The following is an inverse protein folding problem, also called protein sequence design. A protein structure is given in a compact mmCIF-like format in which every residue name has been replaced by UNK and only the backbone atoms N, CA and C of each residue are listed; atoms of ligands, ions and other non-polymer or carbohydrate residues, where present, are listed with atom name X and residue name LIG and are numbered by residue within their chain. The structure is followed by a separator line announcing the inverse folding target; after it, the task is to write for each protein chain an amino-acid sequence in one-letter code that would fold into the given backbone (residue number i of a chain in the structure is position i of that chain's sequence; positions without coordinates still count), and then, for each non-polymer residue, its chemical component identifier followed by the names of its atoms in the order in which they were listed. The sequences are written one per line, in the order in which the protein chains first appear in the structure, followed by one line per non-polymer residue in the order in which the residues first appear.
data_IF_181967971569
#
_entry.id   IF_181967971569
#
_cell.length_a   1.000
_cell.length_b   1.000
_cell.length_c   1.000
_cell.angle_alpha   90.00
_cell.angle_beta   90.00
_cell.angle_gamma   90.00
#
_symmetry.space_group_name_H-M   'P 1'
#
loop_
_entity.id
_entity.type
_entity.pdbx_description
1 polymer ?
#
# COMPACT_ATOMS: atom_id res chain seq x y z
N UNK A 1 12.21 10.77 -13.98
CA UNK A 1 10.68 9.75 -13.61
C UNK A 1 9.70 10.91 -13.16
N UNK A 2 8.86 10.68 -14.48
CA UNK A 2 7.63 12.02 -13.90
C UNK A 2 6.61 10.51 -13.59
N UNK A 3 6.30 10.58 -12.05
CA UNK A 3 5.49 10.14 -11.33
C UNK A 3 4.04 10.55 -11.89
N UNK A 4 2.72 9.57 -12.63
CA UNK A 4 1.54 10.02 -12.33
C UNK A 4 0.98 10.83 -11.40
N UNK A 5 0.76 11.93 -11.78
CA UNK A 5 0.25 12.31 -10.85
C UNK A 5 -1.40 11.76 -10.91
N UNK A 6 -1.61 11.04 -9.82
CA UNK A 6 -3.33 10.25 -9.60
C UNK A 6 -3.82 11.42 -9.44
N UNK A 7 -4.48 11.69 -9.73
CA UNK A 7 -5.81 13.29 -9.06
C UNK A 7 -6.29 12.70 -8.20
N UNK A 8 -6.88 13.06 -7.23
CA UNK A 8 -7.11 12.67 -6.11
C UNK A 8 -8.51 13.18 -5.99
N UNK A 9 -9.60 12.39 -5.97
CA UNK A 9 -11.08 12.90 -6.15
C UNK A 9 -11.78 12.55 -4.59
N UNK A 10 -11.73 13.39 -3.60
CA UNK A 10 -12.31 12.95 -2.30
C UNK A 10 -13.73 12.81 -2.50
N UNK A 11 -13.86 11.49 -1.70
CA UNK A 11 -14.92 10.93 -1.39
C UNK A 11 -15.52 11.35 -0.10
N UNK A 12 -16.49 11.88 -0.11
CA UNK A 12 -17.26 12.18 1.15
C UNK A 12 -17.95 10.99 1.73
N UNK A 13 -17.83 10.23 3.36
CA UNK A 13 -18.62 9.50 3.72
C UNK A 13 -20.12 9.90 3.83
N UNK A 14 -21.09 8.72 4.06
CA UNK A 14 -22.54 9.36 4.63
C UNK A 14 -22.58 8.48 5.59
N UNK A 15 -22.70 8.83 6.65
CA UNK A 15 -23.39 8.16 8.02
C UNK A 15 -24.87 8.14 7.76
N UNK A 16 -24.94 6.63 8.07
CA UNK A 16 -26.24 6.10 8.11
C UNK A 16 -26.61 5.30 9.21
N UNK A 17 -27.53 5.14 9.63
CA UNK A 17 -27.89 4.88 11.41
C UNK A 17 -28.28 3.30 11.36
N UNK A 18 -27.85 2.51 12.15
CA UNK A 18 -29.11 1.70 12.60
C UNK A 18 -29.95 0.64 12.67
N UNK A 19 -28.85 -0.70 12.96
CA UNK A 19 -30.17 -1.97 13.18
C UNK A 19 -29.60 -2.91 14.02
N UNK A 20 -30.23 -2.94 14.83
CA UNK A 20 -29.56 -4.09 16.20
C UNK A 20 -29.62 -6.25 15.44
N UNK A 21 -28.71 -6.08 15.57
CA UNK A 21 -28.85 -8.02 15.19
C UNK A 21 -28.66 -8.56 16.12
N UNK A 22 -28.81 -9.79 16.69
CA UNK A 22 -28.82 -10.63 18.27
C UNK A 22 -27.94 -10.76 18.03
N UNK A 23 -27.15 -10.82 19.71
CA UNK A 23 -25.59 -11.33 20.01
C UNK A 23 -25.87 -13.14 19.89
N UNK A 24 -24.35 -13.64 18.79
CA UNK A 24 -24.18 -14.58 18.91
C UNK A 24 -22.94 -13.76 19.25
N UNK A 25 -22.37 -15.15 20.69
CA UNK A 25 -20.74 -15.44 21.46
C UNK A 25 -19.78 -15.11 20.03
N UNK A 26 -19.37 -14.06 19.90
CA UNK A 26 -18.09 -14.24 18.90
C UNK A 26 -16.82 -13.69 20.05
N UNK A 27 -15.97 -14.51 19.76
CA UNK A 27 -14.79 -14.77 21.28
C UNK A 27 -14.62 -12.82 20.55
N UNK A 28 -14.14 -12.38 21.23
CA UNK A 28 -13.79 -10.85 21.40
C UNK A 28 -13.03 -10.72 20.43
N UNK A 29 -12.86 -10.09 19.50
CA UNK A 29 -11.67 -10.33 18.15
C UNK A 29 -10.99 -9.34 18.76
N UNK A 30 -9.39 -9.80 19.22
CA UNK A 30 -8.81 -8.95 20.19
C UNK A 30 -8.25 -7.89 19.28
N UNK A 31 -8.65 -6.78 19.41
CA UNK A 31 -8.22 -5.02 18.92
C UNK A 31 -6.88 -5.12 18.55
N UNK A 32 -6.07 -5.30 17.28
CA UNK A 32 -5.05 -5.19 16.99
C UNK A 32 -4.63 -3.62 17.98
N UNK A 33 -3.08 -4.08 18.42
CA UNK A 33 -2.77 -2.82 18.51
C UNK A 33 -2.23 -1.86 17.69
N UNK A 34 -2.54 -0.30 18.14
CA UNK A 34 -2.32 0.97 17.01
C UNK A 34 -0.92 1.64 17.10
N UNK A 35 -0.25 1.18 16.05
CA UNK A 35 1.16 2.36 15.33
C UNK A 35 0.46 3.29 14.80
N UNK A 36 0.67 4.69 15.39
CA UNK A 36 0.58 5.88 14.95
C UNK A 36 0.97 6.78 14.26
N UNK A 37 0.92 7.02 12.95
CA UNK A 37 2.11 7.51 11.78
C UNK A 37 1.40 8.72 11.40
N UNK A 38 2.22 10.39 11.64
CA UNK A 38 1.97 11.53 11.66
C UNK A 38 2.83 11.81 10.34
N UNK A 39 2.41 12.46 9.34
CA UNK A 39 3.09 12.98 8.52
C UNK A 39 2.98 14.42 8.31
N UNK A 40 3.94 15.23 8.22
CA UNK A 40 4.05 16.75 7.87
C UNK A 40 5.10 16.88 6.37
N UNK A 41 5.20 17.93 6.15
CA UNK A 41 6.20 18.59 5.09
C UNK A 41 7.47 18.25 5.67
N UNK A 42 7.90 18.29 6.74
CA UNK A 42 9.27 18.42 7.40
C UNK A 42 9.60 17.59 8.06
N UNK A 43 8.87 16.55 8.98
CA UNK A 43 8.51 15.61 9.85
C UNK A 43 7.44 14.43 9.38
N UNK A 44 8.10 13.18 10.15
CA UNK A 44 6.78 12.40 10.37
C UNK A 44 7.23 11.62 12.00
N UNK A 45 6.03 11.50 12.77
CA UNK A 45 5.80 11.12 13.99
C UNK A 45 5.62 9.41 14.48
N UNK A 46 5.95 8.97 14.89
CA UNK A 46 5.69 7.39 15.50
C UNK A 46 4.98 7.47 16.48
N UNK A 47 4.01 7.26 16.96
CA UNK A 47 3.65 6.71 18.40
C UNK A 47 3.07 5.50 18.18
N UNK A 48 2.47 5.07 19.16
CA UNK A 48 1.81 3.81 20.23
C UNK A 48 2.27 2.21 20.16
N UNK A 49 1.87 1.30 19.59
CA UNK A 49 2.84 0.09 19.93
C UNK A 49 3.83 0.00 18.95
N UNK A 50 5.20 -0.45 19.29
CA UNK A 50 6.43 -0.64 19.39
C UNK A 50 7.06 -2.34 19.51
N UNK A 51 6.04 -3.05 19.87
CA UNK A 51 6.18 -4.93 20.00
C UNK A 51 5.87 -5.77 18.83
N UNK A 52 6.38 -6.79 18.11
CA UNK A 52 6.57 -7.38 17.26
C UNK A 52 4.61 -8.37 17.37
N UNK A 53 4.42 -7.95 16.32
CA UNK A 53 3.07 -8.76 15.60
C UNK A 53 2.26 -8.68 14.80
N UNK A 54 0.86 -8.35 14.73
CA UNK A 54 0.09 -7.72 14.37
C UNK A 54 -0.43 -6.54 14.83
N UNK A 55 -0.48 -5.48 13.78
CA UNK A 55 -0.60 -4.16 14.26
C UNK A 55 -1.40 -3.42 13.44
N UNK A 56 -2.38 -2.67 14.03
CA UNK A 56 -3.29 -1.57 13.30
C UNK A 56 -2.50 -0.10 12.81
N UNK A 57 -1.97 -0.17 11.49
CA UNK A 57 -1.23 1.01 11.26
C UNK A 57 -2.02 1.83 10.77
N UNK A 58 -2.62 3.66 11.38
CA UNK A 58 -3.09 4.56 11.56
C UNK A 58 -2.51 5.76 10.99
N UNK A 59 -2.19 5.53 10.00
CA UNK A 59 -1.82 6.99 9.01
C UNK A 59 -2.30 8.18 8.63
N UNK A 60 -1.62 9.24 9.15
CA UNK A 60 -2.38 10.66 9.03
C UNK A 60 -1.54 11.49 7.79
N UNK A 61 -1.99 12.60 7.35
CA UNK A 61 -1.37 13.85 6.98
C UNK A 61 -1.99 15.37 7.91
N UNK A 62 -0.73 16.18 8.17
CA UNK A 62 -1.43 17.42 8.16
C UNK A 62 -0.10 18.35 7.66
N UNK A 63 -0.84 19.19 7.00
CA UNK A 63 -0.16 20.67 5.99
C UNK A 63 0.29 20.02 4.86
N UNK A 64 -0.38 19.00 4.66
CA UNK A 64 0.18 18.35 2.95
C UNK A 64 -1.49 18.02 2.64
N UNK A 65 -1.25 18.25 0.89
CA UNK A 65 -2.16 17.65 0.34
C UNK A 65 -2.67 16.08 0.51
N UNK A 66 -1.96 15.39 0.37
CA UNK A 66 -1.41 14.45 -0.01
C UNK A 66 0.07 13.72 0.45
N UNK A 67 0.20 12.68 1.39
CA UNK A 67 1.73 11.76 1.89
C UNK A 67 1.64 10.47 1.36
N UNK A 68 2.41 10.20 0.56
CA UNK A 68 2.83 8.75 1.55
C UNK A 68 3.59 8.59 2.64
N UNK A 69 3.24 7.67 3.18
CA UNK A 69 3.74 6.99 4.43
C UNK A 69 4.62 5.40 4.19
N UNK A 70 5.83 5.51 4.54
CA UNK A 70 6.28 4.05 4.42
C UNK A 70 6.87 3.47 5.59
N UNK A 71 7.05 2.39 5.91
CA UNK A 71 7.43 1.64 6.68
C UNK A 71 8.96 0.83 6.45
N UNK A 72 9.87 1.01 6.87
CA UNK A 72 11.28 0.57 6.24
C UNK A 72 12.04 -0.04 7.65
N UNK A 73 12.16 -1.63 7.52
CA UNK A 73 13.04 -2.40 8.50
C UNK A 73 14.29 -2.65 7.70
N UNK A 74 15.38 -2.24 8.75
CA UNK A 74 17.03 -1.75 8.35
C UNK A 74 17.49 -3.48 8.81
N UNK A 75 18.07 -3.72 7.71
CA UNK A 75 19.14 -4.85 8.56
C UNK A 75 20.21 -4.71 8.89
N UNK A 76 20.86 -5.63 9.65
CA UNK A 76 21.41 -5.38 10.99
C UNK A 76 22.87 -4.04 10.49
N UNK A 77 23.00 -2.76 10.64
CA UNK A 77 24.19 -2.26 10.38
C UNK A 77 24.02 -1.02 9.27
N UNK A 78 22.74 -1.66 8.94
CA UNK A 78 22.00 -0.52 7.58
C UNK A 78 21.75 1.03 8.71
N UNK A 79 21.73 2.21 7.23
CA UNK A 79 21.33 3.26 8.10
C UNK A 79 20.74 3.61 7.00
N UNK A 80 19.23 4.82 7.25
CA UNK A 80 18.27 5.14 6.40
C UNK A 80 19.53 6.32 4.67
N UNK A 81 20.42 6.41 5.77
CA UNK A 81 21.17 7.69 4.40
C UNK A 81 21.82 6.44 3.47
N UNK A 82 22.12 5.40 4.19
CA UNK A 82 22.63 4.55 3.21
C UNK A 82 21.56 3.81 1.92
N UNK A 83 20.29 3.51 2.38
CA UNK A 83 19.41 3.36 1.52
C UNK A 83 19.27 4.10 0.56
N UNK A 84 18.81 5.51 1.23
CA UNK A 84 18.17 6.85 -0.23
C UNK A 84 19.40 7.09 -0.77
N UNK A 85 21.00 7.02 -0.01
CA UNK A 85 21.67 6.90 -1.25
C UNK A 85 21.64 5.93 -2.45
N UNK A 86 21.16 4.81 -2.04
CA UNK A 86 21.17 3.97 -2.83
C UNK A 86 20.00 4.01 -4.02
N UNK A 87 19.08 4.21 -3.46
CA UNK A 87 18.19 4.63 -4.26
C UNK A 87 18.23 5.80 -5.39
N UNK A 88 18.74 7.01 -4.77
CA UNK A 88 19.62 7.93 -5.56
C UNK A 88 20.51 7.48 -6.37
N UNK A 89 21.49 6.76 -6.37
CA UNK A 89 22.33 6.14 -7.46
C UNK A 89 21.99 5.41 -8.52
N UNK A 90 20.85 4.70 -8.21
CA UNK A 90 19.94 3.60 -8.88
C UNK A 90 18.81 4.61 -9.46
N UNK A 91 18.92 5.55 -9.76
CA UNK A 91 18.11 6.56 -10.47
C UNK A 91 16.05 5.92 -10.16
N UNK A 92 16.02 5.88 -8.59
CA UNK A 92 15.10 5.83 -7.77
C UNK A 92 14.34 4.11 -7.94
N UNK A 93 15.75 3.33 -8.33
CA UNK A 93 14.85 1.88 -8.51
C UNK A 93 14.71 1.39 -7.08
N UNK A 94 13.45 1.20 -6.41
CA UNK A 94 13.49 0.47 -5.29
C UNK A 94 14.08 -0.46 -4.67
N UNK A 95 13.90 -1.36 -6.22
CA UNK A 95 14.64 -2.62 -5.61
C UNK A 95 16.09 -2.88 -5.28
N UNK A 96 17.06 -1.89 -5.00
CA UNK A 96 18.10 -1.77 -4.56
C UNK A 96 18.23 -2.19 -2.96
N UNK A 97 16.66 -1.40 -2.57
CA UNK A 97 16.76 -1.35 -1.14
C UNK A 97 16.89 -3.01 -0.73
N UNK A 98 16.64 -4.06 -0.39
CA UNK A 98 16.25 -5.34 -0.75
C UNK A 98 17.98 -5.60 -0.12
N UNK A 99 18.51 -4.65 -0.54
CA UNK A 99 20.35 -5.33 0.10
C UNK A 99 20.55 -4.65 1.59
N UNK A 100 19.79 -3.74 1.80
CA UNK A 100 19.59 -2.81 3.48
C UNK A 100 18.54 -3.34 4.01
N UNK A 101 17.76 -3.58 3.89
CA UNK A 101 16.29 -3.95 4.61
C UNK A 101 14.99 -4.48 3.43
N UNK A 102 14.01 -4.41 4.12
CA UNK A 102 12.64 -4.53 3.66
C UNK A 102 11.78 -3.04 3.49
N UNK A 103 10.81 -2.77 2.55
CA UNK A 103 9.80 -2.02 2.82
C UNK A 103 8.39 -3.18 3.32
N UNK A 104 8.06 -3.20 4.48
CA UNK A 104 7.17 -4.13 5.28
C UNK A 104 5.91 -3.20 5.00
N UNK A 105 5.74 -1.67 4.74
CA UNK A 105 4.30 -1.51 4.97
C UNK A 105 4.63 -0.01 4.19
N UNK A 106 3.78 0.49 3.43
CA UNK A 106 3.31 1.68 2.48
C UNK A 106 2.04 2.03 2.37
N UNK A 107 1.55 3.45 2.66
CA UNK A 107 0.20 3.87 2.63
C UNK A 107 -0.16 5.34 2.00
N UNK A 108 -1.03 5.81 0.92
CA UNK A 108 -1.52 7.03 0.75
C UNK A 108 -2.20 7.24 2.09
N UNK A 109 -2.08 8.69 2.39
CA UNK A 109 -3.13 9.42 3.17
C UNK A 109 -3.29 11.10 2.41
N UNK A 110 -4.17 11.42 2.32
CA UNK A 110 -5.35 12.75 2.15
C UNK A 110 -5.11 13.61 3.08
N UNK A 111 -4.74 14.72 3.35
CA UNK A 111 -5.24 15.64 3.87
C UNK A 111 -6.61 15.61 4.56
N UNK A 112 -6.16 15.33 5.94
CA UNK A 112 -7.65 15.36 6.87
C UNK A 112 -7.98 13.77 6.92
N UNK A 113 -7.44 12.95 6.58
CA UNK A 113 -8.70 11.60 5.96
C UNK A 113 -6.95 11.14 7.16
N UNK A 114 -7.81 9.76 7.28
CA UNK A 114 -6.92 9.14 8.19
C UNK A 114 -6.77 7.20 7.34
N UNK A 115 -5.97 7.05 6.76
CA UNK A 115 -6.02 5.79 6.07
C UNK A 115 -5.45 4.61 7.57
N UNK A 116 -6.07 3.43 7.51
CA UNK A 116 -6.16 2.34 8.40
C UNK A 116 -5.73 1.06 7.72
N UNK A 117 -4.47 0.58 7.80
CA UNK A 117 -3.66 -0.57 7.12
C UNK A 117 -3.33 -1.61 8.23
N UNK A 118 -3.30 -3.13 8.40
CA UNK A 118 -2.96 -3.99 8.59
C UNK A 118 -1.73 -4.43 8.34
N UNK A 119 -0.83 -4.91 9.07
CA UNK A 119 0.61 -5.36 8.96
C UNK A 119 1.48 -6.18 10.19
N UNK A 120 1.88 -6.72 9.63
CA UNK A 120 2.85 -7.25 10.84
C UNK A 120 4.52 -7.03 11.31
N UNK A 121 4.80 -6.87 12.00
CA UNK A 121 6.24 -5.90 12.26
C UNK A 121 7.14 -7.25 13.18
N UNK A 122 7.99 -7.16 12.51
CA UNK A 122 9.21 -7.94 12.86
C UNK A 122 10.01 -7.30 13.92
N UNK A 123 10.70 -8.07 15.21
CA UNK A 123 11.48 -7.33 16.00
C UNK A 123 12.45 -6.67 14.99
N UNK A 124 13.06 -5.34 15.13
CA UNK A 124 14.22 -4.61 14.64
C UNK A 124 14.23 -3.32 14.44
N UNK A 125 14.98 -2.55 13.86
CA UNK A 125 15.23 -1.51 13.86
C UNK A 125 14.20 -1.02 12.29
N UNK A 126 13.82 0.44 12.60
CA UNK A 126 12.60 0.55 11.69
C UNK A 126 12.68 2.05 11.44
N UNK A 127 12.56 2.41 9.82
CA UNK A 127 12.23 4.03 9.56
C UNK A 127 11.32 4.05 9.08
N UNK A 128 10.14 5.11 9.47
CA UNK A 128 9.56 5.45 9.09
C UNK A 128 9.31 6.70 8.19
N UNK A 129 9.44 6.64 7.00
CA UNK A 129 9.46 7.46 5.99
C UNK A 129 8.13 8.53 5.31
N UNK A 130 8.19 10.00 4.90
CA UNK A 130 7.61 10.27 3.81
C UNK A 130 8.38 10.36 2.88
N UNK A 131 8.08 9.46 1.85
CA UNK A 131 8.26 9.42 0.30
C UNK A 131 8.07 10.78 -0.39
N UNK A 132 9.00 11.33 -1.11
CA UNK A 132 9.03 12.28 -1.60
C UNK A 132 9.71 12.71 -2.49
N UNK A 133 9.17 13.59 -3.66
CA UNK A 133 10.09 13.89 -5.19
C UNK A 133 11.10 14.97 -5.03
N UNK A 134 11.82 14.67 -5.19
CA UNK A 134 13.23 15.83 -4.87
C UNK A 134 14.88 15.38 -4.23
N UNK A 135 15.49 16.73 -4.33
CA UNK A 135 16.69 16.26 -3.74
C UNK A 135 17.37 16.99 -2.74
N UNK A 136 16.57 16.80 -1.56
CA UNK A 136 16.24 17.24 -0.23
C UNK A 136 16.24 15.78 0.34
N UNK A 137 16.66 15.68 2.11
CA UNK A 137 16.25 14.55 2.87
C UNK A 137 14.86 14.16 3.26
N UNK A 138 14.51 12.83 3.08
CA UNK A 138 13.50 12.96 3.31
C UNK A 138 13.13 12.83 4.65
N UNK A 139 11.86 13.35 5.11
CA UNK A 139 11.02 13.00 6.31
C UNK A 139 11.12 12.18 7.07
N UNK A 140 11.93 11.84 7.73
CA UNK A 140 12.14 10.33 8.43
C UNK A 140 12.25 10.50 9.93
N UNK A 141 11.49 9.05 10.47
CA UNK A 141 11.68 9.29 12.20
C UNK A 141 12.33 7.30 12.24
N UNK A 142 13.38 7.40 13.07
CA UNK A 142 14.21 5.22 13.45
C UNK A 142 13.24 5.43 14.94
N UNK A 143 12.95 3.90 14.55
CA UNK A 143 12.26 3.66 15.85
C UNK A 143 12.61 1.75 16.24
N UNK A 144 12.12 1.44 17.12
CA UNK A 144 13.08 -0.06 17.57
C UNK A 144 11.84 -0.68 18.02
N UNK A 145 11.29 -1.89 17.02
CA UNK A 145 10.52 -2.53 17.48
C UNK A 145 10.76 -3.99 18.09
N UNK A 146 10.52 -3.98 19.13
CA UNK A 146 11.26 -5.30 20.51
C UNK A 146 10.59 -6.32 20.36
N UNK A 147 10.90 -7.49 20.76
CA UNK A 147 10.25 -8.97 20.38
C UNK A 147 9.23 -8.88 21.89
N UNK A 148 8.02 -9.17 21.32
CA UNK A 148 6.91 -9.39 22.07
C UNK A 148 6.76 -10.94 22.49
N UNK A 149 6.52 -11.21 23.62
CA UNK A 149 6.48 -12.46 24.09
C UNK A 149 5.20 -13.32 24.23
N UNK A 150 3.74 -12.62 23.56
CA UNK A 150 2.54 -13.05 23.37
C UNK A 150 2.37 -12.12 21.84
N UNK A 151 3.13 -12.21 20.61
CA UNK A 151 2.59 -11.59 19.77
C UNK A 151 1.40 -11.15 18.89
N UNK A 152 0.50 -10.61 19.13
CA UNK A 152 -0.77 -10.44 18.62
C UNK A 152 -1.07 -10.91 16.68
N UNK A 153 -1.95 -12.10 16.65
CA UNK A 153 -1.96 -12.77 15.57
C UNK A 153 -3.01 -11.54 14.63
N UNK A 154 -2.84 -11.45 13.18
CA UNK A 154 -3.53 -10.56 12.71
C UNK A 154 -5.06 -11.38 12.18
N UNK A 155 -6.08 -10.54 11.99
CA UNK A 155 -7.49 -11.73 11.35
C UNK A 155 -7.00 -12.74 10.80
N UNK A 156 -7.87 -13.41 10.36
CA UNK A 156 -7.48 -14.26 8.75
C UNK A 156 -8.27 -13.21 7.88
N UNK A 157 -7.82 -13.30 6.47
CA UNK A 157 -8.36 -12.37 5.38
C UNK A 157 -9.09 -12.74 4.85
N UNK A 158 -10.23 -12.30 4.27
CA UNK A 158 -11.81 -13.08 3.64
C UNK A 158 -10.86 -13.62 1.81
N UNK A 159 -9.92 -12.70 1.55
CA UNK A 159 -9.17 -12.84 0.29
C UNK A 159 -7.81 -12.37 0.40
N UNK A 160 -6.88 -13.34 -0.31
CA UNK A 160 -5.55 -12.94 -0.44
C UNK A 160 -5.19 -12.42 -1.91
N UNK A 161 -4.52 -11.73 -2.42
CA UNK A 161 -4.19 -11.48 -3.70
C UNK A 161 -2.48 -11.28 -3.46
N UNK A 162 -1.75 -12.11 -4.23
CA UNK A 162 -0.64 -12.31 -4.19
C UNK A 162 0.44 -11.78 -5.48
N UNK A 163 1.35 -10.94 -5.64
CA UNK A 163 1.90 -10.50 -6.42
C UNK A 163 3.29 -11.52 -6.85
N UNK A 164 3.40 -12.04 -7.83
CA UNK A 164 4.46 -12.29 -8.51
C UNK A 164 5.74 -11.88 -9.44
N UNK A 165 6.65 -11.50 -10.18
CA UNK A 165 6.93 -11.51 -10.67
C UNK A 165 6.15 -11.16 -12.04
N UNK A 166 5.55 -10.00 -12.26
CA UNK A 166 4.86 -9.34 -13.49
C UNK A 166 3.52 -10.07 -13.97
N UNK A 167 2.80 -10.43 -12.62
CA UNK A 167 1.36 -10.75 -12.25
C UNK A 167 0.78 -10.29 -10.78
N UNK A 168 -0.65 -11.28 -11.03
CA UNK A 168 -1.38 -10.77 -9.59
C UNK A 168 -2.34 -12.64 -9.66
N UNK A 169 -1.93 -12.89 -8.27
CA UNK A 169 -3.13 -14.20 -8.02
C UNK A 169 -3.49 -14.16 -6.96
N UNK A 170 -5.24 -15.04 -7.40
CA UNK A 170 -6.11 -14.35 -6.02
C UNK A 170 -7.59 -14.28 -7.08
N UNK A 171 -8.45 -14.07 -6.30
CA UNK A 171 -9.66 -14.17 -6.59
C UNK A 171 -9.97 -12.69 -7.63
N UNK A 172 -11.20 -13.43 -8.85
CA UNK A 172 -10.83 -12.26 -9.82
C UNK A 172 -12.35 -10.99 -9.46
N UNK A 173 -12.69 -11.48 -7.99
CA UNK A 173 -13.93 -11.23 -7.71
C UNK A 173 -13.94 -10.59 -6.32
N UNK A 174 -13.93 -9.61 -5.87
CA UNK A 174 -13.94 -8.75 -4.23
C UNK A 174 -15.44 -8.43 -4.05
N UNK A 175 -15.55 -8.37 -2.46
CA UNK A 175 -16.93 -7.50 -2.09
C UNK A 175 -16.40 -6.39 -1.67
N UNK A 176 -17.17 -5.32 -1.89
CA UNK A 176 -17.13 -3.92 -0.37
C UNK A 176 -17.33 -4.61 0.69
N UNK A 177 -16.36 -3.83 1.72
CA UNK A 177 -16.39 -4.41 3.51
C UNK A 177 -15.19 -5.70 3.31
N UNK A 178 -15.05 -6.14 2.51
CA UNK A 178 -14.02 -7.20 2.49
C UNK A 178 -12.53 -7.20 3.07
N UNK A 179 -12.13 -8.14 3.93
CA UNK A 179 -10.64 -8.00 4.49
C UNK A 179 -9.87 -8.72 3.43
N UNK A 180 -9.08 -7.77 2.69
CA UNK A 180 -8.21 -8.50 1.40
C UNK A 180 -6.71 -7.80 1.99
N UNK A 181 -5.85 -9.04 2.50
CA UNK A 181 -4.57 -9.37 2.07
C UNK A 181 -3.89 -9.11 0.79
N UNK A 182 -2.84 -8.54 1.00
CA UNK A 182 -1.71 -8.40 -0.54
C UNK A 182 -0.75 -8.59 0.16
N UNK A 183 0.05 -10.15 -0.51
CA UNK A 183 1.40 -10.43 -0.18
C UNK A 183 2.26 -10.35 -1.58
N UNK A 184 3.60 -9.74 -1.20
CA UNK A 184 4.59 -10.02 -2.03
C UNK A 184 5.21 -11.12 -1.92
N UNK A 185 5.12 -12.54 -3.29
CA UNK A 185 6.30 -13.38 -3.12
C UNK A 185 6.88 -13.01 -4.02
N UNK A 186 6.97 -12.15 -5.48
CA UNK A 186 7.97 -11.75 -6.11
C UNK A 186 9.32 -11.29 -5.26
N UNK A 187 10.36 -11.16 -5.60
CA UNK A 187 11.61 -10.81 -5.85
C UNK A 187 11.36 -9.44 -6.08
N UNK A 188 11.04 -8.68 -6.88
CA UNK A 188 10.89 -7.11 -6.64
C UNK A 188 9.54 -6.61 -6.07
N UNK A 189 10.18 -5.57 -5.92
CA UNK A 189 8.90 -4.23 -4.85
C UNK A 189 7.83 -4.48 -6.19
N UNK A 190 6.71 -4.86 -5.12
CA UNK A 190 5.33 -4.92 -5.77
C UNK A 190 4.54 -3.81 -5.30
N UNK A 191 3.45 -3.57 -5.96
CA UNK A 191 2.26 -2.86 -5.59
C UNK A 191 0.70 -3.01 -5.97
N UNK A 192 0.08 -3.14 -5.34
CA UNK A 192 -1.66 -3.08 -6.01
C UNK A 192 -2.20 -1.77 -6.09
N UNK A 193 -2.93 -1.17 -7.00
CA UNK A 193 -3.62 -0.48 -7.04
C UNK A 193 -4.75 -0.79 -7.88
N UNK A 194 -6.11 -0.75 -7.41
CA UNK A 194 -7.07 -1.37 -8.39
C UNK A 194 -7.98 -0.01 -8.86
N UNK A 195 -7.62 0.34 -10.18
CA UNK A 195 -8.64 1.41 -11.21
C UNK A 195 -9.81 1.43 -11.32
N UNK A 196 -10.57 1.81 -11.37
CA UNK A 196 -12.12 1.79 -11.59
C UNK A 196 -12.13 2.16 -13.28
N UNK A 197 -12.91 1.42 -13.91
CA UNK A 197 -12.75 1.95 -15.34
C UNK A 197 -14.85 1.16 -15.26
N UNK A 198 -15.22 2.42 -16.61
CA UNK A 198 -16.57 2.52 -17.13
C UNK A 198 -17.21 1.22 -17.12
N UNK A 199 -16.54 0.14 -18.22
CA UNK A 199 -16.83 -0.67 -19.11
C UNK A 199 -15.76 -2.29 -19.00
N UNK A 200 -15.91 -2.85 -19.13
CA UNK A 200 -15.56 -3.80 -19.85
C UNK A 200 -14.58 -3.78 -21.20
N UNK A 201 -14.71 -2.79 -22.19
CA UNK A 201 -14.27 -2.48 -23.04
C UNK A 201 -13.34 -0.88 -22.66
N UNK A 202 -13.44 -0.50 -21.65
CA UNK A 202 -12.62 0.92 -21.12
C UNK A 202 -11.56 -0.50 -20.64
N UNK A 203 -11.70 -0.92 -19.54
CA UNK A 203 -10.73 -1.88 -18.68
C UNK A 203 -10.05 -2.85 -19.41
N UNK A 204 -10.19 -3.30 -20.98
CA UNK A 204 -9.49 -3.92 -22.48
C UNK A 204 -8.77 -3.08 -22.52
N UNK A 205 -9.19 -2.02 -23.21
CA UNK A 205 -8.54 -0.44 -23.84
C UNK A 205 -7.03 -0.01 -22.40
N UNK A 206 -7.47 0.03 -21.23
CA UNK A 206 -6.86 0.85 -20.49
C UNK A 206 -5.36 -0.79 -20.31
N UNK A 207 -5.83 -1.86 -20.31
CA UNK A 207 -4.98 -2.83 -19.94
C UNK A 207 -3.84 -3.19 -21.69
N UNK A 208 -4.27 -3.44 -22.56
CA UNK A 208 -3.65 -2.46 -23.70
C UNK A 208 -2.79 -1.39 -23.54
N UNK A 209 -3.21 0.06 -23.23
CA UNK A 209 -2.19 1.32 -23.13
C UNK A 209 -1.19 1.27 -21.81
N UNK A 210 -1.41 0.53 -21.16
CA UNK A 210 -0.73 -0.08 -19.82
C UNK A 210 0.42 -0.91 -20.15
N UNK A 211 0.33 -1.73 -21.35
CA UNK A 211 0.99 -2.69 -21.92
C UNK A 211 2.22 -2.32 -23.22
N UNK A 212 1.33 -0.97 -23.45
CA UNK A 212 1.85 0.13 -24.82
C UNK A 212 2.62 1.16 -24.50
N UNK A 213 2.76 1.40 -22.71
CA UNK A 213 3.74 2.85 -22.06
C UNK A 213 2.87 3.83 -22.25
N UNK A 214 1.28 3.76 -22.69
CA UNK A 214 0.47 4.85 -22.90
C UNK A 214 -0.32 5.63 -22.06
N UNK A 215 0.52 5.92 -20.82
CA UNK A 215 0.11 6.80 -19.62
C UNK A 215 -0.69 7.85 -19.67
N UNK A 216 -0.75 8.49 -20.52
CA UNK A 216 -1.65 9.62 -20.91
C UNK A 216 -2.84 9.20 -21.35
N UNK A 217 -3.04 7.95 -22.02
CA UNK A 217 -3.93 7.05 -22.22
C UNK A 217 -4.82 6.52 -21.15
N UNK A 218 -4.00 6.17 -20.53
CA UNK A 218 -4.13 5.59 -19.36
C UNK A 218 -5.01 6.42 -18.46
N UNK A 219 -4.82 7.40 -18.15
CA UNK A 219 -5.67 8.23 -16.73
C UNK A 219 -6.91 8.80 -17.50
N UNK A 220 -6.96 9.10 -19.00
CA UNK A 220 -8.59 9.43 -19.38
C UNK A 220 -9.35 8.40 -19.26
N UNK A 221 -9.44 6.73 -19.32
CA UNK A 221 -9.91 5.70 -18.93
C UNK A 221 -9.99 5.55 -17.74
N UNK A 222 -9.63 5.88 -16.11
CA UNK A 222 -9.99 5.59 -15.03
C UNK A 222 -11.19 6.19 -14.91
N UNK A 223 -11.95 5.90 -14.31
CA UNK A 223 -13.46 6.71 -14.23
C UNK A 223 -13.98 7.06 -12.76
N UNK A 224 -13.09 7.02 -11.54
CA UNK A 224 -13.38 7.84 -10.47
C UNK A 224 -11.85 7.22 -9.86
N UNK A 225 -11.89 7.63 -8.32
CA UNK A 225 -10.45 7.00 -7.43
C UNK A 225 -10.44 5.72 -7.61
N UNK A 226 -9.11 5.37 -7.45
CA UNK A 226 -8.49 3.86 -7.10
C UNK A 226 -8.86 3.04 -5.83
N UNK A 227 -8.89 1.50 -5.65
CA UNK A 227 -9.07 1.34 -4.68
C UNK A 227 -7.63 0.89 -4.58
N UNK A 228 -6.91 1.25 -3.14
CA UNK A 228 -5.76 0.83 -2.95
C UNK A 228 -5.90 -0.34 -2.34
N UNK A 229 -4.91 -1.44 -2.71
CA UNK A 229 -4.86 -2.96 -1.74
C UNK A 229 -3.57 -2.72 -1.07
N UNK A 230 -2.28 -2.58 -1.87
CA UNK A 230 -1.12 -1.85 -1.10
C UNK A 230 -0.19 -0.93 -2.10
N UNK A 231 0.33 -0.28 -1.48
CA UNK A 231 1.44 0.48 -2.26
C UNK A 231 2.72 -0.14 -1.95
N UNK A 232 3.97 0.12 -2.21
CA UNK A 232 5.36 -0.34 -2.30
C UNK A 232 5.41 -1.74 -1.38
N UNK A 233 5.52 -2.92 -1.48
CA UNK A 233 6.35 -3.68 -0.63
C UNK A 233 7.30 -4.77 -0.93
N UNK A 234 8.07 -5.00 -0.42
CA UNK A 234 9.34 -5.85 -0.93
C UNK A 234 8.78 -7.06 -0.95
N UNK A 235 9.92 -8.34 -1.35
CA UNK A 235 9.25 -9.56 -1.00
C UNK A 235 9.40 -9.98 0.45
N UNK A 236 8.28 -11.36 0.26
CA UNK A 236 7.83 -11.48 1.75
C UNK A 236 6.78 -10.70 2.48
N UNK A 237 6.91 -9.14 1.97
CA UNK A 237 6.00 -8.31 2.86
C UNK A 237 4.62 -8.43 2.86
N UNK A 238 3.53 -8.26 4.20
CA UNK A 238 2.24 -8.04 2.84
C UNK A 238 1.86 -6.52 4.12
N UNK A 239 0.22 -6.27 3.39
CA UNK A 239 -0.10 -5.62 4.21
C UNK A 239 -1.75 -6.10 4.04
N UNK A 240 -2.70 -5.85 4.69
CA UNK A 240 -4.03 -5.57 4.84
C UNK A 240 -5.24 -5.35 5.08
N UNK A 241 -6.45 -4.62 4.59
CA UNK A 241 -6.87 -3.28 4.56
C UNK A 241 -8.47 -4.06 4.38
N UNK A 242 -8.97 -3.38 4.86
CA UNK A 242 -11.23 -3.63 4.60
C UNK A 242 -11.21 -2.86 3.05
N UNK A 243 -11.92 -3.29 2.08
CA UNK A 243 -12.12 -2.54 0.72
C UNK A 243 -12.81 -1.89 1.05
N UNK A 244 -13.07 -0.36 0.56
CA UNK A 244 -13.95 0.52 0.32
C UNK A 244 -14.08 1.22 -0.74
N UNK A 245 -15.14 0.48 -1.45
CA UNK A 245 -15.21 0.90 -3.47
C UNK A 245 -16.38 0.18 -3.53
N UNK A 246 -16.63 1.34 -4.87
CA UNK A 246 -18.09 1.30 -5.31
C UNK A 246 -18.16 -0.20 -6.39
N UNK A 247 -19.27 -1.00 -6.40
CA UNK A 247 -19.71 -2.28 -7.20
C UNK A 247 -19.02 -1.33 -8.48
N UNK A 248 -18.08 -2.21 -9.27
CA UNK A 248 -17.47 -2.04 -10.32
C UNK A 248 -16.53 -2.54 -11.32
N UNK A 249 -16.35 -2.49 -12.51
CA UNK A 249 -14.92 -3.00 -13.20
C UNK A 249 -13.82 -2.64 -12.60
N UNK A 250 -12.97 -2.93 -12.06
CA UNK A 250 -11.67 -2.32 -11.92
C UNK A 250 -10.42 -3.15 -12.70
N UNK A 251 -9.36 -2.44 -12.61
CA UNK A 251 -7.82 -3.22 -13.54
C UNK A 251 -7.12 -2.76 -12.16
N UNK A 252 -6.11 -4.12 -11.68
CA UNK A 252 -5.09 -3.99 -10.65
C UNK A 252 -4.06 -4.03 -11.65
N UNK A 253 -3.31 -3.15 -10.95
CA UNK A 253 -1.89 -2.42 -11.72
C UNK A 253 -1.03 -2.60 -10.71
N UNK A 254 0.27 -2.77 -11.16
CA UNK A 254 1.48 -2.51 -10.38
C UNK A 254 2.38 -1.16 -11.26
N UNK A 255 2.05 -0.21 -10.92
CA UNK A 255 3.24 1.01 -11.34
C UNK A 255 4.77 0.78 -11.16
N UNK A 256 5.47 -0.21 -9.98
CA UNK A 256 6.61 -0.23 -9.93
C UNK A 256 7.73 -0.18 -11.24
N UNK A 257 8.87 0.27 -11.33
CA UNK A 257 9.63 0.63 -12.10
C UNK A 257 11.03 -0.56 -12.03
N UNK A 258 10.90 -1.54 -13.49
CA UNK A 258 12.31 -2.76 -13.46
C UNK A 258 13.48 -1.12 -13.47
N UNK A 259 14.89 -2.06 -13.41
CA UNK A 259 15.92 -1.59 -13.82
C UNK A 259 16.15 -0.47 -15.16
N UNK A 260 15.32 -1.16 -15.92
CA UNK A 260 15.31 -0.41 -17.15
C UNK A 260 14.46 0.79 -17.43
N UNK A 261 13.82 1.13 -16.71
CA UNK A 261 12.95 2.08 -16.88
C UNK A 261 11.42 1.69 -17.29
N UNK A 262 11.00 0.58 -17.23
CA UNK A 262 9.87 -0.54 -17.83
C UNK A 262 8.95 -0.49 -16.54
N UNK A 263 7.92 -0.26 -16.40
CA UNK A 263 6.73 -0.57 -15.54
C UNK A 263 6.73 -1.71 -15.63
N UNK A 264 6.34 -2.48 -14.16
CA UNK A 264 5.73 -3.86 -14.24
C UNK A 264 4.78 -3.99 -15.22
N UNK A 265 3.57 -3.07 -15.55
CA UNK A 265 2.71 -3.23 -16.20
C UNK A 265 2.82 -3.20 -17.52
N UNK A 266 4.19 -2.75 -18.22
CA UNK A 266 4.36 -2.97 -19.46
C UNK A 266 4.80 -4.23 -19.54
N UNK A 267 5.20 -4.91 -18.51
CA UNK A 267 5.54 -6.21 -18.87
C UNK A 267 4.75 -7.36 -18.07
N UNK A 268 3.04 -6.75 -18.21
CA UNK A 268 1.93 -8.07 -17.81
C UNK A 268 1.76 -7.89 -16.45
N UNK A 269 1.81 -7.09 -15.59
CA UNK A 269 1.74 -7.11 -13.90
C UNK A 269 0.32 -6.22 -14.02
N UNK A 270 -0.91 -6.63 -14.75
CA UNK A 270 -2.27 -6.10 -14.82
C UNK A 270 -3.27 -7.15 -15.01
N UNK A 271 -4.17 -6.92 -14.10
CA UNK A 271 -5.53 -7.83 -14.26
C UNK A 271 -6.99 -7.40 -14.13
N UNK A 272 -7.65 -7.62 -14.78
CA UNK A 272 -9.58 -6.86 -14.73
C UNK A 272 -9.92 -8.17 -13.44
N UNK A 273 -10.48 -7.03 -12.56
CA UNK A 273 -11.33 -7.67 -11.77
C UNK A 273 -12.54 -7.30 -11.67
N UNK A 274 -13.57 -7.39 -10.47
CA UNK A 274 -14.77 -7.43 -10.21
C UNK A 274 -14.80 -6.66 -8.72
N UNK A 275 -15.49 -5.62 -8.58
CA UNK A 275 -15.97 -5.55 -6.98
C UNK A 275 -17.27 -5.58 -7.03
N UNK A 276 -17.83 -6.33 -6.28
CA UNK A 276 -19.57 -6.58 -5.60
C UNK A 276 -19.84 -5.94 -4.65
N UNK A 277 -20.90 -5.94 -4.10
CA UNK A 277 -21.54 -5.74 -3.21
C UNK A 277 -21.45 -7.03 -1.87
#
# INVERSE_FOLDING_TARGET
MKRLTLLAVTASALLAAGGTIAAGSAAAASTLPTLSLTATASSITVSGATQSGGVNVVSTATGLKEAGVLLFLLKPGATFEVVEAAIQKAHGDTNVTSKYGSIVFDAEVSSGQTNETQTYLQPGQYVAVVPGEGKGSRAHANFTVTASAAPVALPAPEATIRSIEFGFQGPSTLHDGELVRFENEGFLVHMDVAAPVKNMKAAKQLVKDLLAGKEKAVGKLISGPPAGFAGPVSHEAFQQETITAKPGIYVEVCFMDTQDGRSHSQLGMERIIHIVK
#
